data_IF_730840574560
#
_entry.id   IF_730840574560
#
_cell.length_a   1.000
_cell.length_b   1.000
_cell.length_c   1.000
_cell.angle_alpha   90.00
_cell.angle_beta   90.00
_cell.angle_gamma   90.00
#
_symmetry.space_group_name_H-M   'P 1'
#
loop_
_entity.id
_entity.type
_entity.pdbx_description
1 polymer ?
#
# COMPACT_ATOMS: atom_id res chain seq x y z
N UNK A 1 32.27 -58.73 -0.22
CA UNK A 1 32.23 -57.36 -0.12
C UNK A 1 30.75 -56.32 -1.64
N UNK A 2 30.16 -55.93 -0.63
CA UNK A 2 29.08 -55.47 -1.17
C UNK A 2 29.24 -53.67 -0.69
N UNK A 3 29.54 -52.80 -1.76
CA UNK A 3 29.48 -51.53 -1.26
C UNK A 3 28.18 -50.72 -1.60
N UNK A 4 27.62 -50.62 -0.72
CA UNK A 4 26.14 -48.94 -0.41
C UNK A 4 26.58 -47.86 -1.53
N UNK A 5 25.86 -47.14 -1.94
CA UNK A 5 25.13 -46.80 -2.80
C UNK A 5 25.00 -45.17 -2.54
N UNK A 6 25.42 -43.99 -1.90
CA UNK A 6 24.78 -43.15 -1.60
C UNK A 6 23.53 -42.55 -2.00
N UNK A 7 22.90 -41.76 -1.06
CA UNK A 7 21.70 -41.22 -1.37
C UNK A 7 21.88 -39.95 -2.14
N UNK A 8 21.20 -39.71 -3.51
CA UNK A 8 21.35 -38.52 -3.80
C UNK A 8 21.08 -37.14 -3.20
N UNK A 9 21.22 -35.95 -3.53
CA UNK A 9 20.69 -34.57 -2.29
C UNK A 9 19.18 -34.23 -3.38
N UNK A 10 18.46 -33.11 -2.36
CA UNK A 10 16.97 -32.65 -2.96
C UNK A 10 17.08 -31.91 -3.78
N UNK A 11 16.56 -31.68 -4.88
CA UNK A 11 16.50 -30.92 -5.74
C UNK A 11 16.19 -29.05 -5.48
N UNK A 12 16.98 -28.60 -5.01
CA UNK A 12 16.24 -26.96 -4.89
C UNK A 12 15.37 -26.16 -6.00
N UNK A 13 14.38 -26.28 -5.63
CA UNK A 13 13.82 -25.85 -7.11
C UNK A 13 13.87 -24.05 -6.60
N UNK A 14 15.20 -23.36 -7.23
CA UNK A 14 15.46 -21.65 -7.55
C UNK A 14 14.13 -21.16 -7.89
N UNK A 15 13.24 -20.18 -7.31
CA UNK A 15 12.25 -19.37 -8.17
C UNK A 15 13.53 -18.53 -8.64
N UNK A 16 13.21 -17.70 -10.09
CA UNK A 16 13.85 -16.82 -10.14
C UNK A 16 13.97 -15.88 -10.00
N UNK A 17 14.47 -14.81 -9.31
CA UNK A 17 14.48 -13.35 -8.29
C UNK A 17 13.29 -12.31 -9.57
N UNK A 18 12.70 -11.75 -8.86
CA UNK A 18 11.80 -10.92 -9.68
C UNK A 18 12.48 -9.43 -10.21
N UNK A 19 12.10 -8.92 -11.13
CA UNK A 19 13.47 -7.70 -11.18
C UNK A 19 12.97 -7.03 -10.42
N UNK A 20 14.26 -6.37 -10.05
CA UNK A 20 14.31 -4.49 -9.35
C UNK A 20 13.58 -3.52 -10.18
N UNK A 21 12.80 -3.57 -9.50
CA UNK A 21 11.64 -1.67 -10.06
C UNK A 21 13.01 -0.70 -10.55
N UNK A 22 13.69 -0.21 -11.29
CA UNK A 22 14.07 0.69 -11.41
C UNK A 22 13.31 1.60 -12.42
N UNK A 23 12.72 2.43 -11.21
CA UNK A 23 11.88 3.77 -12.48
C UNK A 23 12.20 5.22 -11.71
N UNK A 24 13.39 5.65 -11.71
CA UNK A 24 13.78 7.01 -11.53
C UNK A 24 13.72 7.63 -12.84
N UNK A 25 12.53 8.67 -13.13
CA UNK A 25 12.23 9.60 -13.79
C UNK A 25 11.90 11.03 -13.50
N UNK A 26 12.38 11.72 -14.42
CA UNK A 26 11.85 12.90 -13.51
C UNK A 26 10.72 13.72 -14.34
N UNK A 27 9.72 13.08 -13.94
CA UNK A 27 8.66 14.17 -14.54
C UNK A 27 7.38 13.27 -13.80
N UNK A 28 7.44 14.10 -12.48
CA UNK A 28 6.53 13.49 -11.70
C UNK A 28 5.21 13.56 -12.00
N UNK A 29 3.97 13.18 -13.00
CA UNK A 29 2.63 13.04 -12.78
C UNK A 29 2.57 11.95 -11.71
N UNK A 30 1.94 12.03 -10.48
CA UNK A 30 1.70 11.21 -10.08
C UNK A 30 1.05 9.94 -10.88
N UNK A 31 1.27 9.00 -10.72
CA UNK A 31 1.00 7.52 -11.02
C UNK A 31 0.07 6.76 -10.69
N UNK A 32 -1.03 7.16 -10.94
CA UNK A 32 -2.32 6.58 -10.19
C UNK A 32 -2.57 5.10 -11.06
N UNK A 33 -2.67 4.14 -9.92
CA UNK A 33 -2.97 2.72 -10.26
C UNK A 33 -4.33 2.42 -10.09
N UNK A 34 -5.02 1.33 -10.32
CA UNK A 34 -6.21 0.84 -10.24
C UNK A 34 -5.94 -0.73 -9.94
N UNK A 35 -6.31 -1.01 -8.82
CA UNK A 35 -6.57 -2.92 -8.91
C UNK A 35 -8.22 -2.91 -7.86
N UNK A 36 -8.32 -4.26 -8.76
CA UNK A 36 -9.66 -5.06 -7.63
C UNK A 36 -8.71 -5.78 -6.47
N UNK A 37 -9.64 -5.11 -5.26
CA UNK A 37 -9.58 -5.98 -3.93
C UNK A 37 -10.62 -7.40 -3.85
N UNK A 38 -10.00 -8.28 -3.74
CA UNK A 38 -11.14 -9.48 -4.17
C UNK A 38 -12.04 -9.32 -2.71
N UNK A 39 -11.09 -9.86 -1.75
CA UNK A 39 -11.72 -9.88 -0.44
C UNK A 39 -13.05 -9.29 0.02
N UNK A 40 -12.53 -7.47 -0.05
CA UNK A 40 -13.67 -6.77 -0.34
C UNK A 40 -14.39 -6.83 -1.36
N UNK A 41 -14.83 -7.26 -2.57
CA UNK A 41 -15.14 -6.87 -3.41
C UNK A 41 -15.22 -5.07 -4.30
N UNK A 42 -14.41 -4.71 -3.96
CA UNK A 42 -14.16 -2.81 -4.41
C UNK A 42 -12.57 -2.69 -4.94
N UNK A 43 -12.63 -1.84 -5.44
CA UNK A 43 -11.32 -1.39 -6.76
C UNK A 43 -11.08 -0.35 -5.59
N UNK A 44 -9.58 -0.71 -5.68
CA UNK A 44 -8.57 0.17 -5.06
C UNK A 44 -7.90 1.52 -6.17
N UNK A 45 -8.19 2.48 -5.39
CA UNK A 45 -7.03 3.47 -6.46
C UNK A 45 -5.38 3.90 -5.85
N UNK A 46 -4.74 3.77 -6.26
CA UNK A 46 -3.49 3.48 -5.46
C UNK A 46 -2.17 4.39 -6.36
N UNK A 47 -1.68 4.85 -5.31
CA UNK A 47 -0.38 6.16 -5.47
C UNK A 47 0.73 5.54 -4.83
N UNK A 48 2.29 5.42 -5.65
CA UNK A 48 3.27 5.27 -4.66
C UNK A 48 4.06 6.48 -4.62
N UNK A 49 4.41 6.52 -3.12
CA UNK A 49 5.08 7.42 -2.57
C UNK A 49 6.16 6.94 -2.03
N UNK A 50 7.38 7.32 -2.10
CA UNK A 50 8.43 7.03 -1.47
C UNK A 50 8.40 5.21 -1.07
N UNK A 51 8.23 4.79 -2.26
CA UNK A 51 8.59 3.03 -1.78
C UNK A 51 7.48 2.61 -1.22
N UNK A 52 6.06 3.72 -0.97
CA UNK A 52 5.01 2.99 -0.26
C UNK A 52 3.62 3.35 -1.34
N UNK A 53 2.74 2.20 -1.29
CA UNK A 53 1.80 2.10 -1.87
C UNK A 53 0.62 2.66 -0.94
N UNK A 54 -0.06 3.56 -1.41
CA UNK A 54 -1.24 3.90 -0.55
C UNK A 54 -2.56 3.91 -1.62
N UNK A 55 -3.57 3.26 -0.79
CA UNK A 55 -4.29 2.95 -1.29
C UNK A 55 -6.12 3.43 -1.28
N UNK A 56 -7.10 4.42 -1.77
CA UNK A 56 -8.45 4.63 -1.65
C UNK A 56 -9.06 3.84 -2.24
N UNK A 57 -9.89 3.42 -1.75
CA UNK A 57 -11.04 2.31 -2.17
C UNK A 57 -12.10 3.24 -3.02
N UNK A 58 -12.89 2.20 -4.24
CA UNK A 58 -13.87 3.36 -4.47
C UNK A 58 -14.93 3.60 -4.21
N UNK A 59 -16.03 2.25 -3.22
CA UNK A 59 -17.00 1.74 -2.85
C UNK A 59 -17.23 2.99 -1.80
N UNK A 60 -16.71 3.40 -0.78
CA UNK A 60 -16.35 4.24 0.49
C UNK A 60 -15.32 4.91 0.49
N UNK A 61 -14.57 5.58 -0.07
CA UNK A 61 -13.39 6.51 0.32
C UNK A 61 -12.76 6.32 1.07
N UNK A 62 -12.80 5.35 2.16
CA UNK A 62 -11.85 4.81 2.81
C UNK A 62 -10.58 4.92 2.15
N UNK A 63 -9.85 5.72 2.93
CA UNK A 63 -7.83 5.66 2.82
C UNK A 63 -7.15 4.64 4.11
N UNK A 64 -6.63 3.95 3.76
CA UNK A 64 -5.31 3.02 4.14
C UNK A 64 -4.09 3.80 5.18
N UNK A 65 -4.73 4.10 5.81
CA UNK A 65 -3.80 5.14 6.80
C UNK A 65 -2.68 4.68 7.55
N UNK A 66 -2.47 3.51 7.48
CA UNK A 66 -1.02 2.90 8.19
C UNK A 66 0.03 3.49 6.97
N UNK A 67 -0.71 3.36 5.73
CA UNK A 67 0.25 3.17 4.47
C UNK A 67 0.59 4.74 4.34
N UNK A 68 -0.32 5.58 4.45
CA UNK A 68 -0.39 6.90 4.32
C UNK A 68 0.53 7.35 5.37
N UNK A 69 0.68 6.96 6.55
CA UNK A 69 1.60 8.10 7.44
C UNK A 69 2.79 7.62 7.51
N UNK A 70 3.38 5.73 6.62
CA UNK A 70 4.25 5.39 6.82
C UNK A 70 4.87 6.35 5.71
N UNK A 71 4.59 7.03 4.86
CA UNK A 71 5.30 7.99 3.95
C UNK A 71 5.83 9.36 4.82
N UNK A 72 5.45 9.54 5.66
CA UNK A 72 5.99 10.52 6.04
C UNK A 72 7.32 9.97 6.74
N UNK A 73 7.92 8.58 6.57
CA UNK A 73 9.03 8.32 7.70
C UNK A 73 9.11 8.07 9.01
N UNK A 74 7.48 8.35 9.89
CA UNK A 74 7.36 8.15 11.38
C UNK A 74 7.72 6.84 12.08
N UNK A 75 8.18 6.89 12.99
CA UNK A 75 7.97 5.94 14.28
C UNK A 75 6.90 4.89 14.06
N UNK A 76 7.12 3.55 14.29
CA UNK A 76 5.80 3.00 14.18
C UNK A 76 4.69 3.11 15.42
N UNK A 77 5.52 3.58 16.60
CA UNK A 77 4.43 3.68 17.71
C UNK A 77 3.48 4.74 17.41
N UNK A 78 4.64 6.12 16.62
CA UNK A 78 3.60 6.95 16.73
C UNK A 78 2.79 7.09 15.95
N UNK A 79 2.77 6.30 14.59
CA UNK A 79 1.77 6.08 13.93
C UNK A 79 0.68 5.05 14.58
N UNK A 80 0.78 4.09 15.28
CA UNK A 80 0.16 3.41 15.51
C UNK A 80 -0.46 4.03 16.93
N UNK A 81 0.04 4.99 17.54
CA UNK A 81 -0.66 5.81 18.72
C UNK A 81 -1.31 7.28 18.04
N UNK A 82 -1.33 6.88 16.52
CA UNK A 82 -2.27 8.15 15.78
C UNK A 82 -3.62 7.34 15.20
N UNK A 83 -3.40 6.17 14.54
CA UNK A 83 -4.69 5.65 13.63
C UNK A 83 -5.27 4.69 15.18
N UNK A 84 -4.60 4.52 16.60
CA UNK A 84 -5.41 4.19 17.58
C UNK A 84 -6.52 5.23 18.02
N UNK A 85 -6.13 6.33 17.63
CA UNK A 85 -7.37 7.41 18.24
C UNK A 85 -8.55 8.00 17.38
N UNK A 86 -8.28 7.36 16.29
CA UNK A 86 -8.95 8.13 15.05
C UNK A 86 -10.60 6.88 15.25
N UNK A 87 -11.47 7.28 14.93
CA UNK A 87 -12.75 6.96 15.02
C UNK A 87 -13.38 6.60 13.82
N UNK A 88 -14.22 5.44 14.00
CA UNK A 88 -14.64 4.54 12.47
C UNK A 88 -13.55 4.15 11.67
N UNK A 89 -12.47 3.44 12.49
CA UNK A 89 -11.59 3.23 11.59
C UNK A 89 -11.47 1.60 11.54
N UNK A 90 -11.29 0.63 10.59
CA UNK A 90 -11.53 0.02 10.18
C UNK A 90 -10.09 -0.59 10.08
N UNK A 91 -10.08 -2.45 10.92
CA UNK A 91 -8.61 -2.80 10.36
C UNK A 91 -8.90 -4.52 10.04
N UNK A 92 -7.86 -3.94 8.75
CA UNK A 92 -7.62 -5.38 7.85
C UNK A 92 -6.37 -6.16 8.42
N UNK A 93 -6.64 -7.14 8.43
CA UNK A 93 -5.45 -8.19 9.04
C UNK A 93 -4.82 -9.21 8.61
N UNK A 94 -5.68 -9.48 7.38
CA UNK A 94 -5.54 -10.30 6.06
C UNK A 94 -6.11 -9.67 5.40
N UNK A 95 -5.41 -10.59 4.27
CA UNK A 95 -5.65 -10.23 2.70
C UNK A 95 -4.13 -9.41 1.86
N UNK A 96 -4.10 -8.94 0.88
CA UNK A 96 -2.61 -8.47 0.53
C UNK A 96 -1.95 -7.43 1.09
N UNK A 97 -0.54 -7.64 1.45
CA UNK A 97 0.28 -6.74 2.27
C UNK A 97 0.10 -5.18 1.74
N UNK A 98 0.15 -4.87 0.73
CA UNK A 98 -0.41 -3.09 0.65
C UNK A 98 -1.65 -3.11 1.00
N UNK A 99 -2.49 -3.92 1.06
CA UNK A 99 -4.01 -3.73 1.57
C UNK A 99 -4.00 -3.41 3.24
N UNK A 100 -3.15 -4.69 3.58
CA UNK A 100 -3.48 -4.84 5.47
C UNK A 100 -2.70 -3.56 5.72
N UNK A 101 -3.87 -3.15 7.11
CA UNK A 101 -3.53 -1.73 7.92
C UNK A 101 -5.00 -1.34 8.46
N UNK A 102 -4.45 -0.70 8.75
CA UNK A 102 -5.76 0.53 9.19
C UNK A 102 -6.29 1.36 7.87
N UNK A 103 -7.75 1.17 7.66
CA UNK A 103 -8.21 2.66 7.27
C UNK A 103 -9.19 3.36 7.93
N UNK A 104 -9.39 4.53 7.31
CA UNK A 104 -9.45 6.06 7.65
C UNK A 104 -10.46 6.37 6.97
N UNK A 105 -11.85 6.69 7.35
CA UNK A 105 -12.14 8.37 6.22
C UNK A 105 -11.65 9.17 5.09
N UNK A 106 -12.39 8.85 4.32
CA UNK A 106 -11.23 10.49 3.61
C UNK A 106 -11.45 11.64 3.93
N UNK A 107 -12.11 11.90 4.47
CA UNK A 107 -11.86 13.66 5.85
C UNK A 107 -10.98 12.88 6.73
N UNK A 108 -10.81 12.30 7.42
CA UNK A 108 -10.13 12.13 8.17
C UNK A 108 -8.13 11.68 7.28
N UNK A 109 -8.64 11.12 6.55
CA UNK A 109 -7.34 11.01 5.96
C UNK A 109 -6.36 12.09 5.32
N UNK A 110 -7.13 12.85 4.95
CA UNK A 110 -7.32 14.48 3.88
C UNK A 110 -6.57 15.33 5.44
N UNK A 111 -6.90 15.12 6.69
CA UNK A 111 -6.41 15.81 7.52
C UNK A 111 -5.10 15.39 8.18
N UNK A 112 -4.73 14.31 8.32
CA UNK A 112 -3.61 13.29 9.05
C UNK A 112 -2.63 14.26 7.31
N UNK A 113 -2.83 13.78 5.91
CA UNK A 113 -1.76 14.20 5.02
C UNK A 113 -1.44 15.67 4.87
N UNK A 114 -2.69 16.29 5.50
CA UNK A 114 -2.27 18.44 5.91
C UNK A 114 -1.47 18.46 6.91
N UNK A 115 -1.26 17.10 7.73
CA UNK A 115 -0.97 17.77 9.25
C UNK A 115 0.39 17.30 8.84
N UNK A 116 0.76 16.36 8.17
CA UNK A 116 2.10 15.88 8.02
C UNK A 116 2.44 16.28 6.65
N UNK A 117 2.12 17.27 5.82
CA UNK A 117 2.68 17.63 4.79
C UNK A 117 2.84 16.61 3.80
N UNK A 118 2.13 15.79 3.20
CA UNK A 118 2.16 14.69 2.33
C UNK A 118 0.72 14.70 1.64
N UNK A 119 -0.07 15.64 2.00
CA UNK A 119 -1.28 15.70 0.78
C UNK A 119 -1.26 15.99 -0.31
N UNK A 120 0.44 16.95 -0.93
CA UNK A 120 0.07 16.93 -2.74
C UNK A 120 1.43 15.86 -2.82
N UNK A 121 2.16 15.17 -2.29
CA UNK A 121 2.70 14.35 -2.66
C UNK A 121 1.42 12.99 -3.11
N UNK A 122 0.67 12.96 -2.26
CA UNK A 122 -0.73 11.70 -2.43
C UNK A 122 -2.08 12.34 -3.27
N UNK A 123 -1.72 13.29 -3.49
CA UNK A 123 -2.80 14.65 -4.39
C UNK A 123 -3.62 13.11 -5.23
N UNK A 124 -3.17 12.76 -5.86
CA UNK A 124 -4.66 11.59 -6.68
C UNK A 124 -5.47 10.75 -5.52
N UNK A 125 -5.36 11.04 -4.56
CA UNK A 125 -6.33 10.54 -4.34
C UNK A 125 -6.78 11.15 -3.22
N UNK A 126 -6.90 12.54 -3.06
CA UNK A 126 -7.16 13.50 -2.29
C UNK A 126 -8.29 14.18 -3.39
N UNK A 127 -8.49 13.65 -4.42
CA UNK A 127 -9.89 14.81 -5.44
C UNK A 127 -10.88 13.95 -5.34
N UNK A 128 -11.29 14.49 -6.08
CA UNK A 128 -13.43 14.22 -5.35
C UNK A 128 -13.44 12.61 -6.36
N UNK A 129 -13.06 12.52 -7.56
CA UNK A 129 -12.93 11.47 -8.39
C UNK A 129 -11.86 11.51 -8.83
N UNK A 130 -11.62 10.31 -8.39
CA UNK A 130 -9.89 9.82 -8.79
C UNK A 130 -9.58 9.07 -9.90
N UNK A 131 -11.04 8.89 -10.79
CA UNK A 131 -11.00 7.81 -11.74
C UNK A 131 -10.56 9.35 -12.90
N UNK A 132 -10.77 10.33 -13.19
CA UNK A 132 -10.20 11.20 -13.79
C UNK A 132 -8.81 11.05 -14.55
N UNK A 133 -8.08 10.47 -13.62
CA UNK A 133 -6.37 10.34 -14.19
C UNK A 133 -6.70 9.02 -15.59
N UNK A 134 -7.88 8.47 -15.57
CA UNK A 134 -7.83 7.50 -16.14
C UNK A 134 -8.14 7.63 -17.73
N UNK A 135 -8.90 9.30 -18.23
CA UNK A 135 -9.51 9.59 -19.55
C UNK A 135 -8.49 10.69 -20.27
#
# INVERSE_FOLDING_TARGET
MTTALPPLPPTTTETPPSPPHLNNSPGHRPKITTSLWEDEGTICYQVDAQGICVARRQDNDMINGTKLLNVTGMSRGKRDGILKNEKGRVVVKVGAMHLKGVWVTFSRAMALAIQHNIKDVLHPLFVDDPSIYFY
#
